data_IF_387154391345
#
_entry.id   IF_387154391345
#
_cell.length_a   1.000
_cell.length_b   1.000
_cell.length_c   1.000
_cell.angle_alpha   90.00
_cell.angle_beta   90.00
_cell.angle_gamma   90.00
#
_symmetry.space_group_name_H-M   'P 1'
#
loop_
_entity.id
_entity.type
_entity.pdbx_description
1 polymer ?
#
# COMPACT_ATOMS: atom_id res chain seq x y z
N UNK A 1 2.18 -16.82 2.31
CA UNK A 1 2.28 -15.29 2.29
C UNK A 1 2.71 -14.96 1.28
N UNK A 2 2.00 -13.50 0.93
CA UNK A 2 2.07 -12.79 -0.21
C UNK A 2 3.58 -12.38 -0.42
N UNK A 3 4.45 -12.41 -1.77
CA UNK A 3 5.69 -12.05 -1.83
C UNK A 3 5.84 -10.87 -2.45
N UNK A 4 5.65 -9.26 -1.98
CA UNK A 4 5.91 -8.55 -3.09
C UNK A 4 7.14 -7.78 -2.96
N UNK A 5 7.57 -7.50 -4.26
CA UNK A 5 9.01 -7.31 -4.48
C UNK A 5 9.18 -5.80 -4.26
N UNK A 6 10.95 -5.61 -3.78
CA UNK A 6 11.14 -4.31 -3.85
C UNK A 6 10.83 -3.40 -4.87
N UNK A 7 10.61 -3.47 -5.67
CA UNK A 7 10.81 -2.83 -7.16
C UNK A 7 9.41 -2.70 -7.16
N UNK A 8 8.18 -3.23 -6.48
CA UNK A 8 6.96 -3.02 -6.23
C UNK A 8 6.52 -1.75 -5.08
N UNK A 9 7.44 -2.29 -4.30
CA UNK A 9 7.26 -1.41 -3.00
C UNK A 9 7.91 0.27 -3.06
N UNK A 10 8.82 0.18 -3.90
CA UNK A 10 9.35 1.64 -4.65
C UNK A 10 8.80 2.26 -5.33
N UNK A 11 7.89 1.57 -6.01
CA UNK A 11 6.93 2.43 -7.19
C UNK A 11 5.97 2.67 -6.24
N UNK A 12 5.64 2.01 -5.35
CA UNK A 12 3.86 2.14 -4.98
C UNK A 12 4.23 3.68 -4.01
N UNK A 13 5.48 3.39 -2.98
CA UNK A 13 6.05 4.52 -2.27
C UNK A 13 6.31 5.75 -2.80
N UNK A 14 7.35 5.52 -4.55
CA UNK A 14 7.00 6.94 -5.75
C UNK A 14 5.43 7.70 -5.81
N UNK A 15 4.98 6.61 -6.23
CA UNK A 15 3.64 7.35 -6.48
C UNK A 15 2.56 7.80 -5.18
N UNK A 16 2.70 7.14 -4.32
CA UNK A 16 1.71 7.96 -2.88
C UNK A 16 2.69 9.18 -2.20
N UNK A 17 3.79 9.52 -2.57
CA UNK A 17 4.16 10.60 -1.84
C UNK A 17 5.48 11.11 -2.43
N UNK A 18 6.27 10.38 -3.57
CA UNK A 18 7.80 10.62 -3.86
C UNK A 18 8.82 9.99 -2.46
N UNK A 19 8.06 9.25 -1.55
CA UNK A 19 9.34 9.13 -0.68
C UNK A 19 9.10 9.60 0.57
N UNK A 20 7.90 11.03 0.17
CA UNK A 20 8.05 12.02 1.35
C UNK A 20 7.26 11.57 2.86
N UNK A 21 8.36 11.22 3.62
CA UNK A 21 7.86 10.37 5.19
C UNK A 21 7.33 11.65 5.96
N UNK A 22 6.96 12.47 5.62
CA UNK A 22 6.36 13.80 6.80
C UNK A 22 4.61 13.82 5.75
N UNK A 23 5.09 13.00 4.22
CA UNK A 23 3.75 13.73 3.70
C UNK A 23 2.12 13.39 4.42
N UNK A 24 1.15 14.23 4.31
CA UNK A 24 -0.33 14.12 4.65
C UNK A 24 -0.91 14.46 3.42
N UNK A 25 -1.88 13.55 3.43
CA UNK A 25 -2.79 13.44 2.03
C UNK A 25 -4.20 13.30 2.32
N UNK A 26 -4.85 13.43 1.44
CA UNK A 26 -6.89 13.05 1.53
C UNK A 26 -7.48 13.47 2.94
N UNK A 27 -7.07 15.52 2.96
CA UNK A 27 -7.75 16.04 4.06
C UNK A 27 -7.02 15.43 5.49
N UNK A 28 -6.33 15.05 5.58
CA UNK A 28 -4.97 14.60 6.82
C UNK A 28 -5.53 13.07 7.27
N UNK A 29 -6.07 12.35 6.40
CA UNK A 29 -6.87 10.71 6.73
C UNK A 29 -5.75 9.91 6.03
N UNK A 30 -4.51 10.08 5.23
CA UNK A 30 -3.40 9.47 4.63
C UNK A 30 -1.94 10.28 4.61
N UNK A 31 -1.39 9.16 5.67
CA UNK A 31 -0.11 9.50 5.97
C UNK A 31 1.14 8.87 5.59
N UNK A 32 2.31 9.36 5.48
CA UNK A 32 3.79 8.88 5.40
C UNK A 32 3.85 8.63 3.90
N UNK A 33 4.99 8.09 3.81
CA UNK A 33 5.63 7.54 2.26
C UNK A 33 4.47 6.58 1.64
N UNK A 34 3.87 5.82 2.21
CA UNK A 34 2.98 5.02 1.40
C UNK A 34 1.29 5.63 1.62
N UNK A 35 1.31 6.94 2.17
CA UNK A 35 -0.29 7.58 2.28
C UNK A 35 -1.52 6.69 2.86
N UNK A 36 -0.62 5.85 4.16
CA UNK A 36 -1.37 5.02 4.81
C UNK A 36 -2.77 5.47 5.84
N UNK A 37 -3.90 5.10 5.63
CA UNK A 37 -5.32 5.25 6.33
C UNK A 37 -4.86 5.06 7.96
N UNK A 38 -5.91 5.02 8.99
CA UNK A 38 -5.77 4.82 10.17
C UNK A 38 -6.42 3.27 9.72
N UNK A 39 -7.49 3.45 9.65
CA UNK A 39 -8.41 1.78 9.16
C UNK A 39 -7.44 0.99 7.99
N UNK A 40 -6.51 1.14 7.11
CA UNK A 40 -5.66 0.38 6.69
C UNK A 40 -4.57 -0.11 7.80
N UNK A 41 -4.52 0.79 8.46
CA UNK A 41 -2.71 0.18 9.81
C UNK A 41 -3.85 -0.17 10.73
N UNK A 42 -5.18 -0.47 11.16
CA UNK A 42 -6.10 -1.67 11.64
C UNK A 42 -6.35 -2.75 11.46
N UNK A 43 -6.50 -2.71 10.05
CA UNK A 43 -6.46 -4.00 9.31
C UNK A 43 -5.11 -4.64 9.29
N UNK A 44 -4.01 -3.89 8.73
CA UNK A 44 -2.82 -4.90 8.40
C UNK A 44 -2.42 -5.18 9.99
N UNK A 45 -2.35 -4.88 11.67
CA UNK A 45 -2.32 -5.64 12.78
C UNK A 45 -0.53 -5.70 12.83
N UNK A 46 -0.13 -5.06 12.56
CA UNK A 46 1.62 -4.59 12.38
C UNK A 46 1.95 -4.68 13.61
N UNK A 47 1.20 -4.13 14.86
CA UNK A 47 1.76 -3.83 16.24
C UNK A 47 2.14 -1.79 15.50
N UNK A 48 2.54 -1.64 17.12
CA UNK A 48 2.59 0.07 17.11
C UNK A 48 1.51 0.69 16.80
N UNK A 49 1.52 2.28 16.76
CA UNK A 49 0.72 3.44 16.15
C UNK A 49 0.20 3.58 14.82
N UNK A 50 -0.68 4.62 14.87
CA UNK A 50 -0.88 4.85 12.99
C UNK A 50 0.35 5.56 12.81
N UNK A 51 0.46 6.65 13.80
CA UNK A 51 1.25 7.48 13.68
C UNK A 51 2.77 7.46 13.22
N UNK A 52 2.78 6.28 13.54
CA UNK A 52 4.42 5.29 13.21
C UNK A 52 4.84 5.65 11.72
N UNK A 53 3.60 5.34 11.06
CA UNK A 53 3.82 5.56 9.41
C UNK A 53 4.13 6.94 9.20
N UNK A 54 4.70 8.14 9.90
CA UNK A 54 4.78 9.38 9.67
C UNK A 54 6.11 9.42 9.99
N UNK A 55 7.07 10.22 9.59
CA UNK A 55 7.97 10.68 10.27
C UNK A 55 9.49 10.10 10.08
N UNK A 56 10.61 11.05 10.37
CA UNK A 56 11.91 10.08 9.95
C UNK A 56 11.96 8.56 10.41
N UNK A 57 12.33 8.01 9.39
CA UNK A 57 12.51 6.72 9.84
C UNK A 57 11.07 5.72 9.48
N UNK A 58 10.14 6.35 9.18
CA UNK A 58 8.76 5.76 9.40
C UNK A 58 8.62 4.60 7.95
N UNK A 59 9.43 4.78 7.06
CA UNK A 59 9.46 3.69 5.61
C UNK A 59 9.42 2.56 6.06
N UNK A 60 10.22 2.05 6.76
CA UNK A 60 10.42 0.55 7.33
C UNK A 60 9.20 -0.09 8.01
N UNK A 61 8.36 0.75 8.68
CA UNK A 61 7.55 0.19 8.85
C UNK A 61 6.09 0.51 8.32
N UNK A 62 6.18 1.46 8.30
CA UNK A 62 5.34 1.74 6.93
C UNK A 62 5.43 0.60 5.88
N UNK A 63 5.98 -0.21 5.32
CA UNK A 63 6.48 -1.30 4.29
C UNK A 63 6.11 -2.19 4.94
N UNK A 64 5.86 -2.84 6.62
CA UNK A 64 5.48 -3.64 7.31
C UNK A 64 3.70 -3.85 7.58
N UNK A 65 3.55 -2.29 7.69
CA UNK A 65 1.98 -2.34 6.94
C UNK A 65 1.54 -2.49 6.11
N UNK A 66 1.96 -2.28 5.17
CA UNK A 66 1.56 -2.66 3.44
C UNK A 66 1.74 -4.15 3.35
N UNK A 67 3.04 -4.99 3.71
CA UNK A 67 3.28 -6.59 3.81
C UNK A 67 2.08 -6.96 4.56
N UNK A 68 1.56 -6.63 5.78
CA UNK A 68 0.69 -7.18 6.37
C UNK A 68 -0.80 -7.00 6.05
N UNK A 69 -1.26 -6.02 5.48
CA UNK A 69 -2.63 -5.61 4.95
C UNK A 69 -2.31 -6.14 3.78
N UNK A 70 -1.24 -6.83 2.82
CA UNK A 70 -1.83 -7.67 1.34
C UNK A 70 -1.57 -9.06 1.57
N UNK A 71 -1.02 -9.20 2.85
CA UNK A 71 -1.22 -10.93 3.80
C UNK A 71 -2.39 -11.28 4.10
N UNK A 72 -3.02 -10.25 4.16
CA UNK A 72 -4.93 -10.05 4.53
C UNK A 72 -5.46 -10.24 3.77
N UNK A 73 -4.88 -9.33 2.16
CA UNK A 73 -5.67 -9.30 1.41
C UNK A 73 -6.04 -9.46 -0.46
N UNK A 74 -4.51 -9.72 -0.28
CA UNK A 74 -4.28 -10.16 -1.69
C UNK A 74 -3.87 -11.67 -1.39
N UNK A 75 -5.05 -12.59 -1.27
CA UNK A 75 -4.40 -13.59 -1.31
C UNK A 75 -5.12 -14.60 -2.44
N UNK A 76 -4.72 -15.54 -2.44
CA UNK A 76 -4.99 -16.79 -3.47
C UNK A 76 -6.71 -17.54 -3.32
N UNK A 77 -7.20 -17.27 -2.07
CA UNK A 77 -8.37 -17.74 -1.78
C UNK A 77 -9.38 -16.72 -2.04
N UNK A 78 -9.02 -15.17 -1.46
CA UNK A 78 -9.31 -14.11 -1.92
C UNK A 78 -9.77 -13.95 -3.59
N UNK A 79 -9.04 -13.85 -4.53
CA UNK A 79 -8.47 -13.67 -5.62
C UNK A 79 -8.77 -14.65 -6.46
N UNK A 80 -9.30 -15.69 -5.94
CA UNK A 80 -9.20 -17.05 -7.35
C UNK A 80 -7.93 -17.58 -7.52
N UNK A 81 -6.88 -17.25 -7.94
CA UNK A 81 -5.97 -16.98 -8.52
C UNK A 81 -4.14 -16.21 -7.55
N UNK A 82 -3.46 -16.82 -7.86
CA UNK A 82 -2.07 -16.03 -7.58
C UNK A 82 -1.99 -14.26 -7.24
N UNK A 83 -1.61 -14.08 -6.39
CA UNK A 83 -2.17 -12.18 -6.61
C UNK A 83 -0.92 -11.77 -7.72
N UNK A 84 -1.19 -10.46 -8.30
CA UNK A 84 -0.18 -10.22 -9.32
C UNK A 84 0.50 -8.35 -8.66
N UNK A 85 1.06 -8.13 -9.17
CA UNK A 85 1.49 -7.18 -8.72
C UNK A 85 0.41 -5.88 -8.98
N UNK A 86 -0.25 -5.63 -9.80
CA UNK A 86 -1.64 -5.18 -10.26
C UNK A 86 -2.48 -5.16 -8.75
N UNK A 87 -3.13 -6.53 -8.08
CA UNK A 87 -3.45 -6.41 -7.14
C UNK A 87 -3.03 -6.11 -6.22
N UNK A 88 -1.80 -6.00 -5.48
CA UNK A 88 -1.37 -5.78 -4.94
C UNK A 88 -1.52 -3.88 -5.13
N UNK A 89 -1.00 -3.41 -5.98
CA UNK A 89 -0.95 -2.13 -5.68
C UNK A 89 -2.74 -1.71 -6.30
N UNK A 90 -4.09 -1.86 -6.73
CA UNK A 90 -5.10 -1.32 -6.71
C UNK A 90 -5.59 -2.17 -5.27
N UNK A 91 -5.14 -2.45 -4.39
CA UNK A 91 -5.35 -3.14 -2.94
C UNK A 91 -4.97 -2.11 -2.21
N UNK A 92 -3.78 -1.58 -2.27
CA UNK A 92 -3.37 -0.67 -1.79
C UNK A 92 -4.13 0.74 -1.99
N UNK A 93 -4.57 1.02 -3.05
CA UNK A 93 -5.39 2.17 -3.27
C UNK A 93 -6.44 2.68 -3.27
N UNK A 94 -7.26 1.09 -3.26
CA UNK A 94 -8.63 0.92 -3.34
C UNK A 94 -9.21 0.22 -2.42
N UNK A 95 -8.69 -0.46 -1.28
CA UNK A 95 -9.16 -1.48 -0.18
C UNK A 95 -9.32 -2.36 -0.51
N UNK A 96 -9.54 -3.26 0.40
CA UNK A 96 -9.80 -4.94 0.43
C UNK A 96 -10.08 -5.57 -1.22
N UNK A 97 -11.11 -4.75 -1.58
CA UNK A 97 -11.60 -5.34 -3.06
C UNK A 97 -11.38 -4.22 -4.27
N UNK A 98 -10.20 -3.34 -4.28
CA UNK A 98 -10.19 -2.83 -5.03
C UNK A 98 -9.27 -3.06 -6.02
N UNK A 99 -8.82 -4.19 -6.59
CA UNK A 99 -8.75 -4.66 -7.32
C UNK A 99 -9.78 -5.08 -8.51
N UNK A 100 -11.03 -4.91 -8.03
CA UNK A 100 -12.48 -5.02 -8.63
C UNK A 100 -13.20 -3.39 -9.46
N UNK A 101 -12.12 -2.65 -8.69
CA UNK A 101 -12.59 -1.33 -9.05
C UNK A 101 -12.04 -0.68 -9.87
N UNK A 102 -12.81 -0.23 -11.40
CA UNK A 102 -12.29 0.63 -12.56
C UNK A 102 -11.54 1.80 -11.59
N UNK A 103 -11.56 2.47 -11.01
CA UNK A 103 -11.25 3.78 -10.50
C UNK A 103 -9.63 3.58 -10.25
N UNK A 104 -9.31 2.20 -9.45
CA UNK A 104 -8.17 2.28 -9.19
C UNK A 104 -7.24 1.52 -10.31
N UNK A 105 -7.30 1.13 -11.86
CA UNK A 105 -6.80 0.95 -12.91
C UNK A 105 -5.75 1.99 -13.24
N UNK A 106 -6.10 3.82 -13.22
CA UNK A 106 -5.53 4.80 -13.40
C UNK A 106 -4.36 4.58 -12.33
N UNK A 107 -4.33 4.23 -11.40
CA UNK A 107 -3.09 4.02 -10.48
C UNK A 107 -2.35 3.11 -10.63
N UNK A 108 -2.95 2.28 -10.97
CA UNK A 108 -2.02 1.06 -11.22
C UNK A 108 -1.27 0.87 -12.69
N UNK A 109 -1.58 1.88 -13.56
CA UNK A 109 -0.59 2.12 -14.83
C UNK A 109 0.29 3.53 -14.05
N UNK A 110 0.03 4.13 -13.22
CA UNK A 110 1.08 5.39 -12.48
C UNK A 110 1.76 4.04 -12.01
N UNK A 111 1.59 3.09 -11.27
CA UNK A 111 2.64 2.17 -10.79
C UNK A 111 3.31 1.80 -11.61
N UNK A 112 2.96 0.72 -12.53
CA UNK A 112 3.46 0.24 -13.60
C UNK A 112 4.53 0.94 -14.25
N UNK A 113 4.20 2.15 -14.46
CA UNK A 113 5.37 3.14 -15.11
C UNK A 113 6.53 3.32 -14.14
N UNK A 114 6.36 3.43 -12.66
CA UNK A 114 7.30 3.65 -11.47
C UNK A 114 7.93 2.53 -11.45
N UNK A 115 7.61 1.08 -11.82
CA UNK A 115 8.33 0.09 -11.57
C UNK A 115 9.69 -0.12 -12.83
N UNK A 116 10.69 0.38 -12.77
CA UNK A 116 11.56 0.30 -13.46
C UNK A 116 12.51 -1.69 -13.64
#
# INVERSE_FOLDING_TARGET
MVVISRRLLDAIRQVESGGDEDAVGDGGKAIGPYQIWEVYHGDAKAGGKYEDCKGKGSTAYSEKVVRNYMNRFATKARLGRAPTDEDIARIHNGGPNGYKKPSTEKYWEKVKKAMK
#
